data_IF_793788349174
#
_entry.id   IF_793788349174
#
_cell.length_a   1.000
_cell.length_b   1.000
_cell.length_c   1.000
_cell.angle_alpha   90.00
_cell.angle_beta   90.00
_cell.angle_gamma   90.00
#
_symmetry.space_group_name_H-M   'P 1'
#
loop_
_entity.id
_entity.type
_entity.pdbx_description
1 polymer ?
#
# COMPACT_ATOMS: atom_id res chain seq x y z
N UNK A 1 42.30 8.82 -2.42
CA UNK A 1 43.04 8.78 -0.69
C UNK A 1 43.10 10.41 -1.07
N UNK A 2 42.51 11.70 -1.09
CA UNK A 2 43.41 12.77 -1.45
C UNK A 2 42.95 13.54 -0.19
N UNK A 3 43.52 13.25 1.46
CA UNK A 3 43.06 14.22 2.88
C UNK A 3 43.22 15.20 2.68
N UNK A 4 42.60 16.45 2.64
CA UNK A 4 42.17 17.78 2.83
C UNK A 4 42.95 17.97 3.99
N UNK A 5 43.42 18.19 4.61
CA UNK A 5 43.98 18.76 5.83
C UNK A 5 44.04 20.82 6.18
N UNK A 6 43.72 20.87 6.97
CA UNK A 6 43.39 22.19 7.48
C UNK A 6 44.15 22.52 7.91
N UNK A 7 44.57 24.17 7.55
CA UNK A 7 45.00 24.55 8.75
C UNK A 7 44.41 25.52 9.66
N UNK A 8 44.76 25.33 11.28
CA UNK A 8 44.09 26.22 12.22
C UNK A 8 44.18 27.94 12.22
N UNK A 9 42.92 28.26 11.70
CA UNK A 9 42.00 29.82 11.99
C UNK A 9 41.95 30.02 13.38
N UNK A 10 42.39 31.43 13.72
CA UNK A 10 41.50 31.99 15.27
C UNK A 10 40.50 32.24 15.42
N UNK A 11 39.79 31.84 15.96
CA UNK A 11 38.01 32.40 17.20
C UNK A 11 37.64 32.95 16.38
N UNK A 12 36.91 33.31 15.28
CA UNK A 12 35.37 33.64 14.63
C UNK A 12 34.27 32.63 14.74
N UNK A 13 33.02 32.80 15.61
CA UNK A 13 31.79 32.52 15.40
C UNK A 13 31.97 31.44 14.42
N UNK A 14 30.97 30.25 15.09
CA UNK A 14 30.46 29.21 13.99
C UNK A 14 30.15 29.52 12.65
N UNK A 15 30.57 29.79 11.08
CA UNK A 15 30.63 29.59 10.38
C UNK A 15 29.86 28.49 9.85
N UNK A 16 29.23 28.40 8.87
CA UNK A 16 29.22 26.96 8.16
C UNK A 16 30.32 26.72 7.46
N UNK A 17 30.49 25.13 7.68
CA UNK A 17 31.46 24.11 6.69
C UNK A 17 30.98 24.32 5.80
N UNK A 18 32.02 24.03 4.50
CA UNK A 18 31.24 23.77 3.13
C UNK A 18 32.48 23.12 2.13
N UNK A 19 31.57 22.03 1.87
CA UNK A 19 33.06 20.57 1.35
C UNK A 19 31.93 20.03 -0.05
N UNK A 20 33.47 20.38 -0.59
CA UNK A 20 33.09 19.40 -2.10
C UNK A 20 33.73 18.36 -2.55
N UNK A 21 33.57 17.47 -2.77
CA UNK A 21 34.16 16.37 -2.92
C UNK A 21 33.77 15.60 -4.49
N UNK A 22 34.39 15.61 -5.00
CA UNK A 22 34.16 15.18 -6.59
C UNK A 22 35.06 14.08 -7.28
N UNK A 23 34.64 13.11 -7.94
CA UNK A 23 35.31 11.70 -8.43
C UNK A 23 35.11 11.75 -9.65
N UNK A 24 35.87 11.76 -10.55
CA UNK A 24 35.68 11.27 -11.76
C UNK A 24 36.76 10.31 -12.92
N UNK A 25 35.75 9.36 -13.25
CA UNK A 25 36.75 8.26 -13.53
C UNK A 25 36.82 8.03 -15.18
N UNK A 26 37.90 7.59 -15.54
CA UNK A 26 38.26 7.40 -17.35
C UNK A 26 38.44 6.41 -17.42
N UNK A 27 38.42 6.00 -18.76
CA UNK A 27 37.73 4.70 -19.43
C UNK A 27 38.31 2.77 -19.43
N UNK A 28 38.57 2.82 -17.84
CA UNK A 28 39.11 1.53 -17.48
C UNK A 28 38.17 1.18 -16.26
N UNK A 29 38.13 0.08 -15.93
CA UNK A 29 37.38 -0.59 -14.99
C UNK A 29 37.59 -0.32 -13.45
N UNK A 30 37.22 0.57 -12.82
CA UNK A 30 37.22 1.17 -11.41
C UNK A 30 36.74 1.14 -10.33
N UNK A 31 37.32 0.93 -9.15
CA UNK A 31 36.45 0.65 -8.01
C UNK A 31 37.31 2.22 -7.29
N UNK A 32 35.65 2.97 -7.10
CA UNK A 32 35.73 4.39 -6.42
C UNK A 32 35.14 3.90 -5.19
N UNK A 33 35.95 4.58 -3.77
CA UNK A 33 35.55 4.80 -2.72
C UNK A 33 36.05 6.01 -2.01
N UNK A 34 34.40 6.57 -1.95
CA UNK A 34 34.70 8.06 -1.45
C UNK A 34 33.61 8.08 0.14
N UNK A 35 34.37 8.65 0.90
CA UNK A 35 34.08 8.61 2.46
C UNK A 35 34.53 10.21 2.84
N UNK A 36 33.08 10.88 3.17
CA UNK A 36 33.07 11.75 3.61
C UNK A 36 32.46 11.95 5.23
N UNK A 37 33.64 12.35 5.92
CA UNK A 37 33.46 12.34 7.65
C UNK A 37 33.20 14.23 8.03
N UNK A 38 32.42 14.54 8.59
CA UNK A 38 32.20 15.87 9.21
C UNK A 38 32.76 15.82 10.69
N UNK A 39 32.98 17.02 10.65
CA UNK A 39 33.44 17.79 12.17
C UNK A 39 32.46 18.26 13.29
N UNK A 40 32.40 18.26 14.42
CA UNK A 40 31.35 18.42 14.84
C UNK A 40 31.26 20.23 15.11
N UNK A 41 30.76 20.74 14.16
CA UNK A 41 29.97 22.11 13.70
C UNK A 41 29.25 21.97 12.31
N UNK A 42 28.06 22.57 12.28
CA UNK A 42 27.23 22.83 11.15
C UNK A 42 27.80 22.62 9.92
N UNK A 43 27.95 21.67 9.24
CA UNK A 43 28.77 21.82 7.82
C UNK A 43 27.68 21.08 6.69
N UNK A 44 28.21 21.88 5.23
CA UNK A 44 27.32 21.23 3.97
C UNK A 44 28.32 20.06 3.34
N UNK A 45 28.12 19.01 2.59
CA UNK A 45 28.52 17.87 1.98
C UNK A 45 27.96 18.16 0.78
N UNK A 46 28.29 18.41 -0.41
CA UNK A 46 28.39 17.86 -2.04
C UNK A 46 29.23 16.95 -2.51
N UNK A 47 28.37 15.73 -2.32
CA UNK A 47 29.41 14.63 -2.97
C UNK A 47 29.11 14.18 -4.46
N UNK A 48 30.17 14.31 -5.37
CA UNK A 48 29.86 14.26 -6.51
C UNK A 48 30.73 13.12 -7.12
N UNK A 49 30.08 11.69 -7.64
CA UNK A 49 30.54 10.99 -8.13
C UNK A 49 30.06 10.53 -9.87
N UNK A 50 30.95 11.01 -10.39
CA UNK A 50 30.37 10.54 -12.34
C UNK A 50 31.61 9.58 -12.62
N UNK A 51 31.18 9.00 -13.84
CA UNK A 51 31.43 7.68 -14.34
C UNK A 51 31.78 8.33 -15.93
N UNK A 52 32.68 8.29 -16.86
CA UNK A 52 32.67 8.37 -18.05
C UNK A 52 33.04 7.02 -18.75
N UNK A 53 32.33 5.80 -19.02
CA UNK A 53 32.66 4.70 -19.59
C UNK A 53 33.66 3.66 -19.01
N UNK A 54 32.66 2.24 -18.83
CA UNK A 54 33.61 1.16 -18.27
C UNK A 54 33.41 0.69 -17.12
N UNK A 55 32.68 -0.25 -16.84
CA UNK A 55 32.12 -1.44 -15.45
C UNK A 55 32.69 -0.75 -14.29
N UNK A 56 31.64 0.16 -13.16
CA UNK A 56 32.20 0.66 -11.89
C UNK A 56 31.65 0.32 -10.30
N UNK A 57 32.57 -0.11 -9.96
CA UNK A 57 31.98 0.04 -8.54
C UNK A 57 32.44 1.56 -7.59
N UNK A 58 30.75 2.15 -7.34
CA UNK A 58 31.19 3.54 -6.50
C UNK A 58 30.61 3.37 -4.72
N UNK A 59 31.53 3.05 -4.14
CA UNK A 59 31.26 3.06 -2.74
C UNK A 59 31.44 4.94 -2.23
N UNK A 60 30.43 5.16 -1.90
CA UNK A 60 30.11 6.63 -1.13
C UNK A 60 29.56 6.15 0.00
N UNK A 61 30.23 6.68 0.95
CA UNK A 61 30.16 6.81 2.73
C UNK A 61 29.88 8.04 2.83
N UNK A 62 29.09 8.49 3.29
CA UNK A 62 29.11 10.07 4.00
C UNK A 62 28.57 9.74 5.70
N UNK A 63 29.35 9.95 6.72
CA UNK A 63 29.21 9.83 7.96
C UNK A 63 29.17 11.33 8.79
N UNK A 64 27.88 11.68 9.52
CA UNK A 64 28.48 12.64 10.06
C UNK A 64 28.61 12.51 11.69
N UNK A 65 29.28 13.31 12.26
CA UNK A 65 29.12 13.73 13.49
C UNK A 65 28.51 14.90 14.28
N UNK A 66 28.24 15.16 15.82
CA UNK A 66 27.05 15.54 16.41
C UNK A 66 27.00 17.15 15.77
N UNK A 67 26.57 17.41 14.76
CA UNK A 67 26.05 18.83 14.52
C UNK A 67 25.14 18.65 13.56
N UNK A 68 24.16 19.58 13.26
CA UNK A 68 23.11 20.33 11.98
C UNK A 68 24.62 20.13 10.50
N UNK A 69 24.12 18.51 9.52
CA UNK A 69 24.55 18.48 8.49
C UNK A 69 23.77 18.60 7.24
N UNK A 70 23.79 19.03 6.21
CA UNK A 70 23.32 18.56 5.04
C UNK A 70 24.13 17.88 4.11
N UNK A 71 23.64 16.76 3.61
CA UNK A 71 24.06 16.03 2.75
C UNK A 71 24.04 15.82 1.41
N UNK A 72 24.09 16.22 0.12
CA UNK A 72 24.07 16.41 -1.33
C UNK A 72 24.78 15.29 -1.65
N UNK A 73 24.17 13.68 -2.03
CA UNK A 73 25.11 12.83 -2.74
C UNK A 73 24.92 12.57 -4.02
N UNK A 74 25.43 13.21 -4.98
CA UNK A 74 25.23 12.86 -6.63
C UNK A 74 25.72 11.73 -6.61
N UNK A 75 25.16 10.32 -7.30
CA UNK A 75 26.04 9.35 -8.36
C UNK A 75 25.67 9.62 -9.30
N UNK A 76 26.38 9.69 -10.72
CA UNK A 76 25.77 9.95 -12.29
C UNK A 76 26.62 8.96 -13.14
N UNK A 77 26.12 8.05 -13.80
CA UNK A 77 26.60 6.81 -14.20
C UNK A 77 26.53 7.44 -15.91
N UNK A 78 27.34 7.19 -16.66
CA UNK A 78 27.24 7.31 -18.10
C UNK A 78 27.29 5.75 -18.78
N UNK A 79 27.45 5.58 -19.88
CA UNK A 79 26.78 4.45 -20.34
C UNK A 79 27.76 3.12 -20.39
N UNK A 80 27.55 2.30 -18.90
CA UNK A 80 28.29 0.65 -18.75
C UNK A 80 27.61 0.39 -17.75
N UNK A 81 27.94 -1.17 -17.48
CA UNK A 81 27.02 -1.82 -16.15
C UNK A 81 28.04 -1.15 -14.85
N UNK A 82 27.39 -0.37 -14.24
CA UNK A 82 27.65 0.09 -12.38
C UNK A 82 26.98 -0.37 -10.95
N UNK A 83 27.66 -0.28 -10.58
CA UNK A 83 27.17 -0.60 -9.28
C UNK A 83 27.36 0.49 -8.12
N UNK A 84 26.56 1.07 -8.02
CA UNK A 84 26.62 2.03 -6.64
C UNK A 84 26.12 1.43 -5.56
N UNK A 85 27.13 1.95 -4.29
CA UNK A 85 26.57 1.34 -3.05
C UNK A 85 26.67 2.80 -2.38
N UNK A 86 25.63 3.43 -1.55
CA UNK A 86 25.68 4.90 -1.79
C UNK A 86 25.44 4.55 0.01
N UNK A 87 25.69 4.87 1.36
CA UNK A 87 25.70 4.84 2.57
C UNK A 87 25.76 6.41 3.05
N UNK A 88 24.80 6.74 3.51
CA UNK A 88 24.91 7.83 4.79
C UNK A 88 24.07 7.35 6.16
N UNK A 89 25.14 7.85 6.76
CA UNK A 89 25.09 7.43 7.98
C UNK A 89 25.53 9.00 8.95
N UNK A 90 24.13 8.68 10.07
CA UNK A 90 24.21 9.91 10.49
C UNK A 90 24.20 9.85 12.23
N UNK A 91 24.87 10.57 12.92
CA UNK A 91 25.24 11.01 14.32
C UNK A 91 24.24 11.90 14.63
N UNK A 92 24.12 11.80 16.01
CA UNK A 92 22.58 12.41 16.63
C UNK A 92 22.81 14.31 16.82
N UNK A 93 22.13 14.35 15.82
CA UNK A 93 21.81 15.83 15.05
C UNK A 93 20.95 15.84 13.96
N UNK A 94 20.19 17.07 13.74
CA UNK A 94 19.14 17.00 13.09
C UNK A 94 19.72 17.44 11.32
N UNK A 95 19.97 16.52 10.39
CA UNK A 95 20.31 16.39 8.83
C UNK A 95 19.69 16.07 7.88
N UNK A 96 20.02 16.74 6.62
CA UNK A 96 19.23 16.71 5.54
C UNK A 96 19.68 15.71 5.03
N UNK A 97 19.47 14.66 4.15
CA UNK A 97 20.04 14.31 3.27
C UNK A 97 19.16 14.24 1.77
N UNK A 98 19.98 14.22 0.77
CA UNK A 98 19.59 14.59 -0.52
C UNK A 98 20.29 12.93 -1.42
N UNK A 99 19.88 12.15 -1.55
CA UNK A 99 20.91 10.91 -1.97
C UNK A 99 20.30 11.12 -3.82
N UNK A 100 20.82 11.62 -4.69
CA UNK A 100 20.13 11.20 -6.16
C UNK A 100 21.32 10.67 -6.77
N UNK A 101 20.84 9.36 -7.14
CA UNK A 101 21.28 8.43 -8.45
C UNK A 101 21.07 8.25 -9.79
N UNK A 102 21.55 8.55 -10.59
CA UNK A 102 21.07 8.74 -12.16
C UNK A 102 22.14 8.13 -12.39
N UNK A 103 21.23 6.96 -13.82
CA UNK A 103 22.21 6.16 -14.39
C UNK A 103 21.51 6.51 -16.34
N UNK A 104 22.76 6.75 -17.19
CA UNK A 104 22.47 7.12 -18.59
C UNK A 104 22.23 4.99 -19.25
N UNK A 105 22.40 4.82 -20.27
CA UNK A 105 21.32 3.38 -20.71
C UNK A 105 22.68 2.33 -20.51
N UNK A 106 22.57 1.61 -19.25
CA UNK A 106 23.16 -0.27 -19.11
C UNK A 106 22.68 -0.45 -17.94
N UNK A 107 22.83 -1.74 -17.40
CA UNK A 107 22.11 -2.28 -16.03
C UNK A 107 23.03 -1.89 -15.14
N UNK A 108 22.28 -1.54 -14.11
CA UNK A 108 22.75 -0.83 -13.17
C UNK A 108 22.84 -1.69 -11.84
N UNK A 109 22.94 -1.01 -11.00
CA UNK A 109 22.52 -1.96 -9.33
C UNK A 109 22.97 -0.54 -8.37
N UNK A 110 21.78 -0.23 -7.66
CA UNK A 110 21.41 0.83 -6.87
C UNK A 110 21.13 0.31 -5.26
N UNK A 111 22.46 0.23 -4.67
CA UNK A 111 21.89 0.26 -3.02
C UNK A 111 22.27 1.40 -2.44
N UNK A 112 21.04 1.67 -1.87
CA UNK A 112 21.04 3.27 -1.45
C UNK A 112 20.79 2.59 -0.06
N UNK A 113 21.95 3.05 1.16
CA UNK A 113 21.13 2.81 2.54
C UNK A 113 21.26 4.19 3.42
N UNK A 114 20.16 4.72 3.69
CA UNK A 114 20.17 5.80 4.74
C UNK A 114 19.87 5.36 5.91
N UNK A 115 20.81 5.75 6.89
CA UNK A 115 20.85 5.11 8.37
C UNK A 115 21.12 6.69 9.43
N UNK A 116 20.50 6.71 10.31
CA UNK A 116 20.14 7.68 11.18
C UNK A 116 20.27 7.31 12.79
N UNK A 117 20.79 7.95 13.42
CA UNK A 117 20.72 7.85 14.91
C UNK A 117 19.98 9.06 15.90
N UNK A 118 19.33 9.06 17.00
CA UNK A 118 18.32 9.87 17.06
C UNK A 118 18.43 11.00 17.04
N UNK A 119 17.78 11.78 15.91
CA UNK A 119 17.75 13.13 15.57
C UNK A 119 16.54 13.43 14.59
N UNK A 120 15.76 14.61 14.34
CA UNK A 120 14.97 14.67 13.51
C UNK A 120 15.44 14.79 12.16
N UNK A 121 15.63 14.30 11.43
CA UNK A 121 15.95 13.37 9.86
C UNK A 121 15.19 14.02 8.74
N UNK A 122 15.55 14.71 7.72
CA UNK A 122 15.23 14.90 6.21
C UNK A 122 15.69 13.56 5.07
N UNK A 123 14.93 12.43 4.44
CA UNK A 123 15.72 11.98 3.56
C UNK A 123 14.59 12.10 2.81
N UNK A 124 15.74 12.70 1.56
CA UNK A 124 15.49 12.40 0.07
C UNK A 124 15.95 11.46 -0.42
N UNK A 125 15.88 10.19 -1.13
CA UNK A 125 16.44 9.70 -1.65
C UNK A 125 15.96 9.66 -3.68
N UNK A 126 16.11 9.72 -4.08
CA UNK A 126 16.07 9.79 -6.05
C UNK A 126 17.09 8.82 -6.68
N UNK A 127 16.02 7.84 -7.54
CA UNK A 127 16.89 6.81 -7.92
C UNK A 127 16.11 7.03 -9.52
N UNK A 128 16.80 7.41 -10.20
CA UNK A 128 16.24 7.66 -11.75
C UNK A 128 17.11 6.54 -12.34
N UNK A 129 16.47 5.86 -13.55
CA UNK A 129 17.50 5.17 -14.62
C UNK A 129 16.58 5.41 -16.45
N UNK A 130 17.55 5.67 -16.70
CA UNK A 130 17.84 5.61 -17.89
C UNK A 130 17.48 3.85 -18.50
N UNK A 131 17.10 3.42 -20.12
CA UNK A 131 16.43 2.61 -20.51
C UNK A 131 17.58 1.32 -20.58
N UNK A 132 17.30 0.78 -19.45
CA UNK A 132 18.04 -0.96 -19.55
C UNK A 132 17.77 -1.35 -17.91
N UNK A 133 18.21 -2.83 -17.61
CA UNK A 133 17.43 -3.44 -16.71
C UNK A 133 18.22 -2.49 -15.29
N UNK A 134 17.29 -2.77 -14.52
CA UNK A 134 17.66 -2.00 -13.27
C UNK A 134 17.80 -2.64 -12.25
N UNK A 135 18.71 -2.71 -11.12
CA UNK A 135 18.12 -3.75 -9.74
C UNK A 135 18.12 -2.34 -8.60
N UNK A 136 17.15 -1.67 -7.60
CA UNK A 136 17.12 -1.05 -6.78
C UNK A 136 16.59 -0.99 -5.73
N UNK A 137 18.16 -1.05 -4.62
CA UNK A 137 17.47 -1.69 -3.22
C UNK A 137 17.82 -0.35 -2.12
N UNK A 138 16.58 0.33 -2.03
CA UNK A 138 17.00 1.53 -0.90
C UNK A 138 16.03 1.56 -0.07
N UNK A 139 17.32 1.06 0.95
CA UNK A 139 16.76 1.01 2.51
C UNK A 139 16.85 2.60 3.36
N UNK A 140 15.89 2.73 3.85
CA UNK A 140 15.96 4.00 4.47
C UNK A 140 15.38 3.79 6.31
N UNK A 141 16.60 3.57 6.91
CA UNK A 141 16.43 3.30 8.85
C UNK A 141 17.06 4.76 9.65
N UNK A 142 15.70 4.37 10.65
CA UNK A 142 15.48 5.54 11.63
C UNK A 142 16.16 5.04 13.09
N UNK A 143 16.66 5.61 13.77
CA UNK A 143 16.50 5.46 15.63
C UNK A 143 15.65 6.97 16.22
N UNK A 144 15.34 7.01 17.54
CA UNK A 144 13.73 7.25 17.63
C UNK A 144 13.83 8.75 17.48
N UNK A 145 13.36 9.74 16.71
CA UNK A 145 12.89 11.08 16.58
C UNK A 145 12.28 11.04 15.34
N UNK A 146 11.25 12.22 14.91
CA UNK A 146 10.77 12.93 13.94
C UNK A 146 11.35 12.30 12.99
N UNK A 147 10.67 11.73 11.83
CA UNK A 147 11.67 11.64 10.61
C UNK A 147 10.82 11.92 9.35
N UNK A 148 10.89 12.59 8.07
CA UNK A 148 10.45 12.39 6.82
C UNK A 148 11.67 11.59 6.20
N UNK A 149 10.78 11.24 5.16
CA UNK A 149 11.48 10.00 4.10
C UNK A 149 10.41 10.14 2.72
N UNK A 150 11.09 10.95 1.93
CA UNK A 150 10.85 10.86 0.43
C UNK A 150 11.77 10.14 -0.12
N UNK A 151 10.82 9.21 -1.17
CA UNK A 151 11.67 7.96 -1.54
C UNK A 151 11.06 8.07 -3.06
N UNK A 152 11.57 8.31 -4.02
CA UNK A 152 11.05 8.17 -5.20
C UNK A 152 12.20 7.65 -6.23
N UNK A 153 11.56 6.38 -6.99
CA UNK A 153 11.98 5.78 -7.47
C UNK A 153 11.97 5.33 -8.99
N UNK A 154 12.59 5.86 -9.76
CA UNK A 154 11.78 6.03 -11.60
C UNK A 154 12.62 5.40 -12.33
N UNK A 155 11.99 4.75 -13.78
CA UNK A 155 12.79 4.17 -14.36
C UNK A 155 12.06 4.43 -15.42
N UNK A 156 12.87 4.83 -16.71
CA UNK A 156 12.59 4.48 -18.29
C UNK A 156 13.12 2.85 -18.75
N UNK A 157 12.03 3.23 -19.70
CA UNK A 157 11.57 1.41 -20.35
C UNK A 157 12.57 0.14 -20.49
N UNK A 158 12.48 -0.16 -19.19
CA UNK A 158 13.42 -1.88 -19.02
C UNK A 158 12.82 -2.50 -17.95
N UNK A 159 13.00 -3.78 -17.86
CA UNK A 159 12.52 -5.01 -16.66
C UNK A 159 13.93 -3.99 -15.72
N UNK A 160 12.93 -3.70 -14.20
CA UNK A 160 13.27 -2.97 -13.20
C UNK A 160 12.75 -3.90 -12.12
N UNK A 161 13.51 -3.89 -11.00
CA UNK A 161 13.03 -4.77 -9.60
C UNK A 161 13.43 -3.13 -8.89
N UNK A 162 12.43 -3.34 -7.88
CA UNK A 162 12.44 -2.13 -6.64
C UNK A 162 11.98 -2.86 -5.50
N UNK A 163 13.44 -2.79 -4.80
CA UNK A 163 13.01 -3.53 -3.38
C UNK A 163 13.20 -2.00 -2.64
N UNK A 164 11.89 -1.00 -1.82
CA UNK A 164 12.01 -0.12 -1.19
C UNK A 164 11.52 -0.57 0.57
N UNK A 165 12.40 -0.25 1.38
CA UNK A 165 12.57 -0.77 2.49
C UNK A 165 12.60 0.87 3.63
N UNK A 166 11.52 1.25 4.42
CA UNK A 166 11.74 2.29 5.04
C UNK A 166 10.88 1.79 6.15
N UNK A 167 12.09 1.76 7.46
CA UNK A 167 11.80 1.45 8.53
C UNK A 167 12.23 2.48 9.97
N UNK A 168 11.44 2.79 10.87
CA UNK A 168 11.27 3.80 11.88
C UNK A 168 10.92 3.14 13.15
N UNK A 169 12.61 3.44 14.30
CA UNK A 169 11.76 3.23 15.67
C UNK A 169 10.91 4.39 16.22
N UNK A 170 11.04 4.53 17.25
CA UNK A 170 9.69 4.99 18.05
C UNK A 170 9.44 6.71 17.84
N UNK A 171 8.66 7.17 16.79
CA UNK A 171 8.66 8.64 16.72
C UNK A 171 7.66 9.01 15.44
N UNK A 172 6.77 10.17 15.35
CA UNK A 172 5.91 10.05 14.19
C UNK A 172 6.69 10.15 13.12
N UNK A 173 6.18 9.61 12.21
CA UNK A 173 7.14 9.55 10.79
C UNK A 173 5.80 10.03 9.42
N UNK A 174 6.35 10.49 8.62
CA UNK A 174 5.91 10.95 7.50
C UNK A 174 7.10 9.93 6.39
N UNK A 175 6.30 9.12 5.47
CA UNK A 175 6.55 8.46 4.50
C UNK A 175 5.71 8.55 2.84
N UNK A 176 6.53 9.37 2.03
CA UNK A 176 6.50 9.59 0.89
C UNK A 176 6.99 8.72 -0.39
N UNK A 177 6.46 7.49 -0.30
CA UNK A 177 7.21 6.53 -1.41
C UNK A 177 6.62 6.42 -2.48
N UNK A 178 7.15 6.57 -3.48
CA UNK A 178 6.88 7.09 -5.04
C UNK A 178 7.72 5.92 -6.29
N UNK A 179 7.08 4.83 -6.57
CA UNK A 179 7.69 4.13 -7.19
C UNK A 179 7.24 4.00 -8.87
N UNK A 180 7.76 4.65 -9.78
CA UNK A 180 7.28 5.35 -11.45
C UNK A 180 8.56 4.02 -12.43
N UNK A 181 7.45 3.66 -13.62
CA UNK A 181 8.04 2.53 -14.31
C UNK A 181 7.16 3.31 -15.75
N UNK A 182 8.07 3.55 -16.62
CA UNK A 182 7.71 3.59 -17.86
C UNK A 182 7.57 2.05 -18.55
N UNK A 183 7.36 1.77 -19.84
CA UNK A 183 6.84 0.16 -20.22
C UNK A 183 7.62 -0.99 -20.37
N UNK A 184 8.02 -1.99 -19.40
CA UNK A 184 8.33 -2.88 -19.19
C UNK A 184 7.79 -3.91 -17.71
N UNK A 185 7.97 -5.10 -18.00
CA UNK A 185 7.99 -6.28 -17.18
C UNK A 185 8.84 -5.44 -15.50
N UNK A 186 7.82 -4.75 -14.06
CA UNK A 186 8.39 -4.27 -13.44
C UNK A 186 7.93 -5.70 -11.72
N UNK A 187 8.89 -5.29 -10.88
CA UNK A 187 8.57 -6.33 -9.70
C UNK A 187 9.04 -5.31 -8.58
N UNK A 188 7.39 -4.66 -7.81
CA UNK A 188 7.79 -3.55 -6.64
C UNK A 188 7.71 -4.47 -5.45
N UNK A 189 8.70 -4.49 -4.28
CA UNK A 189 8.77 -4.70 -3.16
C UNK A 189 8.58 -3.60 -2.07
N UNK A 190 7.29 -3.34 -2.21
CA UNK A 190 7.60 -1.55 -1.08
C UNK A 190 7.25 -2.16 0.17
N UNK A 191 8.39 -2.30 1.28
CA UNK A 191 7.98 -2.03 3.13
C UNK A 191 8.41 -1.07 3.90
N UNK A 192 7.12 -0.55 4.41
CA UNK A 192 7.31 0.64 5.33
C UNK A 192 7.05 -0.25 6.93
N UNK A 193 7.39 0.17 7.65
CA UNK A 193 7.66 -0.49 9.18
C UNK A 193 7.85 0.71 9.60
N UNK A 194 6.54 0.85 11.39
CA UNK A 194 7.12 1.84 11.87
C UNK A 194 6.53 0.97 13.94
N UNK A 195 7.66 1.61 14.51
CA UNK A 195 7.53 1.50 15.72
C UNK A 195 6.54 2.11 16.47
N UNK A 196 6.24 2.58 17.52
CA UNK A 196 4.91 3.24 18.19
C UNK A 196 4.96 4.97 18.24
N UNK A 197 4.29 5.05 17.31
CA UNK A 197 4.20 6.63 17.13
C UNK A 197 2.79 7.01 16.10
N UNK A 198 2.34 7.83 16.06
CA UNK A 198 1.38 8.69 14.94
C UNK A 198 2.27 8.37 13.93
N UNK A 199 1.93 7.46 12.35
CA UNK A 199 2.39 7.44 11.36
C UNK A 199 1.82 8.28 10.06
N UNK A 200 2.35 9.02 8.89
CA UNK A 200 1.56 8.92 7.65
C UNK A 200 2.49 8.19 6.55
N UNK A 201 1.28 7.19 6.11
CA UNK A 201 2.46 6.40 5.19
C UNK A 201 1.00 7.25 3.54
N UNK A 202 2.34 7.19 2.86
CA UNK A 202 1.93 7.75 1.71
C UNK A 202 2.64 6.52 0.34
N UNK A 203 2.16 5.67 0.31
CA UNK A 203 2.57 4.60 -1.00
C UNK A 203 2.06 4.65 -2.69
N UNK A 204 2.84 5.27 -3.57
CA UNK A 204 2.26 5.21 -4.69
C UNK A 204 3.31 4.36 -5.36
N UNK A 205 2.46 3.57 -5.88
CA UNK A 205 2.94 2.61 -6.95
C UNK A 205 2.62 2.46 -8.38
N UNK A 206 3.11 2.99 -9.72
CA UNK A 206 2.87 3.39 -10.75
C UNK A 206 3.22 2.57 -12.06
N UNK A 207 2.80 1.66 -12.84
CA UNK A 207 3.16 1.41 -14.15
C UNK A 207 2.55 1.90 -15.17
N UNK A 208 3.31 1.58 -16.83
CA UNK A 208 3.06 1.77 -17.93
C UNK A 208 2.93 0.46 -18.02
N UNK A 209 2.71 0.74 -19.52
CA UNK A 209 1.98 -0.81 -19.87
C UNK A 209 2.88 -2.36 -20.17
N UNK A 210 2.98 -2.80 -19.08
CA UNK A 210 3.57 -4.53 -19.28
C UNK A 210 3.29 -5.30 -17.90
N UNK A 211 3.39 -6.24 -17.99
CA UNK A 211 3.01 -7.23 -16.52
C UNK A 211 3.63 -6.52 -15.39
N UNK A 212 3.08 -6.45 -14.45
CA UNK A 212 4.25 -6.04 -12.96
C UNK A 212 3.26 -6.49 -12.04
N UNK A 213 4.19 -6.88 -10.79
CA UNK A 213 3.95 -7.41 -9.68
C UNK A 213 4.32 -6.10 -8.68
N UNK A 214 3.33 -6.22 -7.95
CA UNK A 214 3.31 -5.19 -6.29
C UNK A 214 3.17 -6.03 -5.47
N UNK A 215 4.14 -5.50 -4.69
CA UNK A 215 4.08 -6.38 -3.11
C UNK A 215 4.21 -4.98 -2.57
N UNK A 216 2.77 -4.58 -1.22
CA UNK A 216 2.72 -3.39 -1.09
C UNK A 216 2.74 -4.03 0.78
N UNK A 217 3.92 -3.67 1.14
CA UNK A 217 3.21 -4.02 2.78
C UNK A 217 3.81 -2.76 3.52
N UNK A 218 2.56 -2.24 4.47
CA UNK A 218 2.83 -1.26 5.28
C UNK A 218 2.17 -2.06 6.63
N UNK A 219 3.05 -2.06 8.03
CA UNK A 219 2.83 -2.57 8.86
C UNK A 219 3.48 -1.57 10.14
N UNK A 220 2.56 -1.70 11.34
CA UNK A 220 2.30 -0.49 11.85
C UNK A 220 2.50 -0.68 13.54
N UNK A 221 2.91 -0.26 14.37
CA UNK A 221 3.04 -0.99 15.92
C UNK A 221 2.33 0.33 16.69
N UNK A 222 1.65 -0.26 17.71
CA UNK A 222 0.34 0.96 18.65
C UNK A 222 0.49 2.26 18.92
N UNK A 223 -0.07 2.79 17.80
CA UNK A 223 -0.78 4.27 17.58
C UNK A 223 -1.46 4.55 16.54
N UNK A 224 -1.88 5.93 16.26
CA UNK A 224 -2.77 6.44 15.30
C UNK A 224 -2.15 6.93 14.00
N UNK A 225 -2.59 5.98 12.95
CA UNK A 225 -1.91 5.78 11.56
C UNK A 225 -2.61 5.95 10.02
N UNK A 226 -2.44 6.72 9.40
CA UNK A 226 -2.71 6.79 7.89
C UNK A 226 -1.98 6.01 7.50
N UNK A 227 -3.13 5.47 6.33
CA UNK A 227 -2.61 4.87 4.93
C UNK A 227 -2.81 4.99 4.05
N UNK A 228 -2.65 5.61 2.81
CA UNK A 228 -2.89 6.17 1.69
C UNK A 228 -1.89 5.19 0.90
N UNK A 229 -2.49 3.65 0.02
CA UNK A 229 -1.81 2.99 -0.85
C UNK A 229 -2.44 3.43 -1.89
N UNK A 230 -1.48 3.99 -2.69
CA UNK A 230 -2.29 3.55 -4.54
C UNK A 230 -1.15 2.88 -5.27
N UNK A 231 -2.03 1.73 -5.82
CA UNK A 231 -1.20 1.13 -7.10
C UNK A 231 -1.71 1.16 -8.19
N UNK A 232 -1.49 1.59 -9.34
CA UNK A 232 -1.86 2.07 -10.61
C UNK A 232 -1.43 1.13 -11.97
N UNK A 233 -1.95 1.00 -12.38
CA UNK A 233 -1.33 0.46 -13.87
C UNK A 233 -2.10 0.36 -14.97
N UNK A 234 -1.10 0.61 -16.30
CA UNK A 234 -1.19 0.25 -17.85
C UNK A 234 -1.91 -0.56 -18.16
N UNK A 235 -2.37 -0.73 -19.29
CA UNK A 235 -3.14 -2.17 -19.86
C UNK A 235 -1.95 -3.45 -20.04
N UNK A 236 -1.92 -4.08 -19.04
CA UNK A 236 -1.29 -5.66 -18.73
C UNK A 236 -1.87 -6.71 -17.42
N UNK A 237 -1.33 -7.67 -17.77
CA UNK A 237 -1.48 -8.71 -16.80
C UNK A 237 -0.59 -8.38 -15.39
N UNK A 238 -1.31 -7.64 -14.32
CA UNK A 238 -0.80 -7.41 -12.97
C UNK A 238 -1.23 -8.11 -11.62
N UNK A 239 -0.09 -8.21 -11.00
CA UNK A 239 -1.03 -8.80 -9.62
C UNK A 239 -0.74 -8.15 -8.84
N UNK A 240 -1.17 -7.69 -7.93
CA UNK A 240 -1.46 -6.61 -6.54
C UNK A 240 -1.45 -7.62 -5.53
N UNK A 241 -0.36 -7.38 -4.31
CA UNK A 241 -0.84 -8.02 -3.16
C UNK A 241 0.12 -6.75 -2.18
N UNK A 242 -2.34 -5.91 -1.49
CA UNK A 242 -1.67 -4.83 -0.86
C UNK A 242 -1.73 -5.31 0.50
N UNK A 243 -0.91 -4.71 1.68
CA UNK A 243 -1.19 -5.95 3.15
C UNK A 243 -1.14 -4.63 3.75
N UNK A 244 -2.29 -4.24 4.61
CA UNK A 244 -1.48 -3.29 5.37
C UNK A 244 -2.23 -3.48 6.77
N UNK A 245 -1.22 -3.53 8.03
CA UNK A 245 -1.26 -4.28 9.32
C UNK A 245 -1.25 -3.07 10.29
N UNK A 246 -1.79 -3.20 11.44
CA UNK A 246 -2.00 -2.37 12.40
C UNK A 246 -2.02 -3.12 13.53
N UNK A 247 -0.96 -2.56 14.58
CA UNK A 247 -1.33 -2.68 16.07
C UNK A 247 -2.71 -1.60 16.65
N UNK A 248 -2.67 -2.09 18.21
CA UNK A 248 -4.29 -1.58 18.51
C UNK A 248 -3.79 0.17 18.34
N UNK A 249 -4.74 1.08 18.05
CA UNK A 249 -4.91 2.40 17.67
C UNK A 249 -5.87 2.72 16.77
N UNK A 250 -6.36 4.25 16.60
CA UNK A 250 -7.20 4.26 15.66
C UNK A 250 -6.46 4.51 13.98
N UNK A 251 -6.81 3.77 13.69
CA UNK A 251 -6.48 3.92 11.76
C UNK A 251 -7.25 4.29 11.28
N UNK A 252 -6.95 5.08 9.87
CA UNK A 252 -7.59 5.13 8.74
C UNK A 252 -6.18 4.71 7.42
N UNK A 253 -7.46 3.43 6.62
CA UNK A 253 -6.87 2.87 5.21
C UNK A 253 -7.59 3.45 4.36
N UNK A 254 -6.63 3.87 3.46
CA UNK A 254 -7.55 4.73 2.05
C UNK A 254 -6.71 3.17 1.03
N UNK A 255 -6.88 2.41 0.77
CA UNK A 255 -6.28 1.18 -0.32
C UNK A 255 -7.10 1.38 -1.61
N UNK A 256 -6.42 2.25 -2.85
CA UNK A 256 -6.89 2.14 -3.92
C UNK A 256 -5.72 0.80 -5.22
N UNK A 257 -6.73 0.46 -5.50
CA UNK A 257 -5.72 -0.14 -6.39
C UNK A 257 -6.83 -0.72 -8.34
N UNK A 258 -6.10 0.12 -9.07
CA UNK A 258 -6.75 0.59 -10.02
C UNK A 258 -5.98 0.28 -11.40
N UNK A 259 -6.69 -0.47 -12.43
CA UNK A 259 -6.22 -1.34 -13.42
C UNK A 259 -6.69 -0.52 -14.95
N UNK A 260 -5.72 -0.57 -16.25
CA UNK A 260 -6.03 -0.39 -17.11
C UNK A 260 -6.25 -2.08 -17.82
N UNK A 261 -7.06 -2.27 -18.98
CA UNK A 261 -7.38 -3.56 -19.75
C UNK A 261 -6.91 -4.60 -20.19
N UNK A 262 -6.43 -5.78 -18.63
CA UNK A 262 -5.73 -6.46 -19.19
C UNK A 262 -6.77 -7.81 -17.84
N UNK A 263 -6.42 -8.71 -18.00
CA UNK A 263 -6.50 -10.08 -16.72
C UNK A 263 -5.70 -9.46 -15.59
N UNK A 264 -6.28 -8.92 -14.14
CA UNK A 264 -5.30 -9.07 -13.18
C UNK A 264 -5.78 -9.78 -11.62
N UNK A 265 -4.99 -9.92 -11.33
CA UNK A 265 -5.40 -10.38 -9.61
C UNK A 265 -4.66 -9.37 -8.48
N UNK A 266 -5.68 -9.20 -7.84
CA UNK A 266 -6.01 -8.22 -6.54
C UNK A 266 -5.99 -9.30 -5.13
N UNK A 267 -5.14 -8.79 -4.43
CA UNK A 267 -5.08 -9.34 -2.89
C UNK A 267 -5.01 -8.35 -1.89
N UNK A 268 -6.05 -7.68 -1.48
CA UNK A 268 -6.15 -6.85 -0.77
C UNK A 268 -6.48 -7.21 0.64
N UNK A 269 -5.18 -7.21 1.70
CA UNK A 269 -5.35 -7.49 2.95
C UNK A 269 -5.06 -6.26 3.78
N UNK A 270 -6.12 -5.85 4.71
CA UNK A 270 -6.25 -5.19 5.71
C UNK A 270 -6.30 -5.32 7.13
N UNK A 271 -5.90 -5.18 8.43
CA UNK A 271 -5.93 -5.78 9.28
C UNK A 271 -5.69 -5.36 10.07
N UNK A 272 -6.32 -4.61 11.46
CA UNK A 272 -6.28 -4.43 12.49
C UNK A 272 -6.56 -4.83 14.13
N UNK A 273 -5.80 -4.63 14.64
CA UNK A 273 -6.00 -4.69 16.02
C UNK A 273 -6.72 -3.91 16.74
N UNK A 274 -7.08 -4.05 18.31
CA UNK A 274 -8.49 -3.73 18.59
C UNK A 274 -8.04 -2.11 18.84
N UNK A 275 -8.91 -1.58 18.19
CA UNK A 275 -9.11 0.18 18.32
C UNK A 275 -10.26 0.85 16.91
N UNK A 276 -10.53 1.53 17.02
CA UNK A 276 -11.87 2.03 15.76
C UNK A 276 -10.96 2.45 14.74
N UNK A 277 -11.15 1.71 13.52
CA UNK A 277 -10.44 1.83 12.74
C UNK A 277 -11.86 2.43 11.27
N UNK A 278 -11.15 2.79 10.53
CA UNK A 278 -11.82 2.96 9.31
C UNK A 278 -11.18 2.54 7.72
N UNK A 279 -11.95 1.59 7.08
CA UNK A 279 -11.29 1.30 5.87
C UNK A 279 -12.23 1.69 4.77
N UNK A 280 -11.36 2.37 3.29
CA UNK A 280 -12.25 2.28 2.47
C UNK A 280 -10.70 1.67 1.29
N UNK A 281 -11.27 0.64 1.20
CA UNK A 281 -10.84 -0.12 0.02
C UNK A 281 -11.60 0.26 -1.44
N UNK A 282 -10.71 0.70 -2.35
CA UNK A 282 -11.51 0.52 -4.08
C UNK A 282 -10.23 -0.13 -4.98
N UNK A 283 -11.10 -1.32 -5.41
CA UNK A 283 -10.41 -2.26 -6.47
C UNK A 283 -11.50 -1.72 -7.58
N UNK A 284 -10.63 -0.80 -8.67
CA UNK A 284 -11.23 -0.60 -10.10
C UNK A 284 -10.29 -1.66 -10.87
N UNK A 285 -11.40 -1.91 -12.07
CA UNK A 285 -10.84 -2.06 -13.02
C UNK A 285 -11.45 -2.26 -14.59
N UNK A 286 -10.84 -1.89 -15.65
CA UNK A 286 -11.28 -1.34 -17.33
C UNK A 286 -11.44 -2.99 -17.66
N UNK A 287 -11.83 -3.56 -18.90
CA UNK A 287 -12.57 -4.45 -19.21
C UNK A 287 -11.27 -5.50 -20.00
N UNK A 288 -11.68 -6.41 -18.48
CA UNK A 288 -10.67 -7.96 -18.70
C UNK A 288 -11.16 -8.60 -17.32
N UNK A 289 -10.72 -9.81 -17.77
CA UNK A 289 -10.85 -10.91 -16.51
C UNK A 289 -10.22 -10.49 -15.09
N UNK A 290 -10.90 -10.51 -14.11
CA UNK A 290 -9.76 -10.09 -12.66
C UNK A 290 -10.61 -10.83 -11.74
N UNK A 291 -9.63 -11.02 -11.04
CA UNK A 291 -9.91 -11.89 -9.03
C UNK A 291 -9.54 -10.74 -7.85
N UNK A 292 -10.21 -10.37 -7.77
CA UNK A 292 -10.32 -9.52 -6.51
C UNK A 292 -10.49 -10.91 -5.06
N UNK A 293 -9.67 -10.68 -4.51
CA UNK A 293 -10.05 -10.95 -3.16
C UNK A 293 -9.32 -9.82 -1.91
N UNK A 294 -10.36 -9.63 -1.68
CA UNK A 294 -10.19 -8.03 -0.38
C UNK A 294 -10.55 -9.32 0.74
N UNK A 295 -9.88 -8.93 2.06
CA UNK A 295 -9.95 -9.14 3.22
C UNK A 295 -9.65 -7.96 3.82
N UNK A 296 -10.69 -7.86 4.72
CA UNK A 296 -10.94 -6.89 5.97
C UNK A 296 -11.30 -7.29 7.15
N UNK A 297 -10.43 -7.78 8.06
CA UNK A 297 -10.16 -8.01 9.51
C UNK A 297 -10.38 -7.03 10.75
N UNK A 298 -11.22 -6.85 11.55
CA UNK A 298 -10.95 -6.54 12.79
C UNK A 298 -11.32 -6.54 14.15
N UNK A 299 -9.72 -6.56 15.01
CA UNK A 299 -10.30 -6.80 16.57
C UNK A 299 -11.39 -6.34 17.10
N UNK A 300 -11.76 -6.44 18.56
CA UNK A 300 -13.25 -5.81 18.95
C UNK A 300 -12.88 -4.43 19.04
N UNK A 301 -13.31 -3.10 18.20
CA UNK A 301 -14.07 -2.31 18.24
C UNK A 301 -14.64 -1.32 17.49
N UNK A 302 -15.25 -0.40 17.35
CA UNK A 302 -16.39 -0.11 16.60
C UNK A 302 -15.51 0.30 15.01
N UNK A 303 -15.77 0.06 14.13
CA UNK A 303 -15.32 -0.10 12.57
C UNK A 303 -15.86 0.71 12.06
N UNK A 304 -15.47 1.15 10.57
CA UNK A 304 -16.51 1.71 9.44
C UNK A 304 -15.89 0.74 8.22
N UNK A 305 -16.19 -0.16 7.52
CA UNK A 305 -15.61 -0.28 6.12
C UNK A 305 -16.67 -0.06 5.16
N UNK A 306 -15.75 0.78 3.97
CA UNK A 306 -16.36 1.05 2.78
C UNK A 306 -15.21 0.06 1.94
N UNK A 307 -15.73 -0.79 1.05
CA UNK A 307 -15.45 -1.78 0.46
C UNK A 307 -15.99 -1.21 -1.09
N UNK A 308 -15.52 -0.98 -1.90
CA UNK A 308 -15.98 -0.94 -3.33
C UNK A 308 -15.13 -1.59 -4.55
N UNK A 309 -15.28 -2.43 -5.01
CA UNK A 309 -15.13 -3.41 -6.13
C UNK A 309 -15.73 -2.83 -7.46
N UNK A 310 -15.03 -2.29 -8.51
CA UNK A 310 -15.66 -1.91 -9.63
C UNK A 310 -15.41 -2.39 -10.82
N UNK A 311 -15.63 -3.25 -11.99
CA UNK A 311 -15.27 -3.96 -13.01
C UNK A 311 -16.26 -3.58 -14.51
N UNK A 312 -15.11 -3.37 -15.33
CA UNK A 312 -15.86 -3.10 -16.65
C UNK A 312 -16.18 -4.49 -17.36
N UNK A 313 -16.95 -4.61 -18.38
CA UNK A 313 -17.08 -5.75 -18.69
C UNK A 313 -16.17 -6.69 -19.25
N UNK A 314 -16.44 -8.02 -18.33
CA UNK A 314 -15.87 -9.15 -18.55
C UNK A 314 -15.74 -9.92 -17.53
N UNK A 315 -15.70 -11.19 -17.53
CA UNK A 315 -15.82 -12.25 -16.51
C UNK A 315 -15.02 -12.05 -15.04
N UNK A 316 -15.70 -11.54 -14.02
CA UNK A 316 -14.73 -11.51 -12.63
C UNK A 316 -15.36 -12.29 -11.22
N UNK A 317 -13.93 -12.42 -10.54
CA UNK A 317 -14.58 -13.21 -9.85
C UNK A 317 -13.68 -12.32 -8.94
N UNK A 318 -15.13 -11.83 -7.50
CA UNK A 318 -15.00 -11.18 -6.24
C UNK A 318 -15.27 -12.22 -5.13
N UNK A 319 -14.43 -12.19 -4.32
CA UNK A 319 -14.31 -12.73 -2.61
C UNK A 319 -13.80 -11.06 -2.27
N UNK A 320 -15.10 -11.15 -1.70
CA UNK A 320 -14.72 -9.83 -0.32
C UNK A 320 -15.45 -10.55 0.84
N UNK A 321 -14.63 -10.53 1.88
CA UNK A 321 -14.49 -11.03 3.08
C UNK A 321 -14.07 -9.51 4.04
N UNK A 322 -15.30 -9.62 5.14
CA UNK A 322 -15.40 -8.58 6.20
C UNK A 322 -15.71 -8.86 7.31
N UNK A 323 -14.64 -9.53 8.53
CA UNK A 323 -14.72 -10.10 9.39
C UNK A 323 -14.72 -9.12 10.91
N UNK A 324 -15.16 -9.23 11.48
CA UNK A 324 -15.74 -8.18 13.14
C UNK A 324 -15.60 -9.23 14.16
N UNK A 325 -14.71 -8.90 14.99
CA UNK A 325 -14.75 -9.08 16.30
C UNK A 325 -15.67 -8.06 17.84
N UNK A 326 -16.34 -8.31 18.68
CA UNK A 326 -17.38 -7.61 18.86
C UNK A 326 -17.64 -6.30 19.38
N UNK A 327 -18.07 -5.83 18.33
CA UNK A 327 -18.21 -3.92 18.66
C UNK A 327 -18.92 -3.13 17.65
N UNK A 328 -19.66 -2.34 17.73
CA UNK A 328 -20.61 -1.94 16.65
C UNK A 328 -19.72 -1.57 15.31
N UNK A 329 -19.93 -1.93 14.24
CA UNK A 329 -19.55 -2.42 13.57
C UNK A 329 -20.50 -1.58 11.75
N UNK A 330 -19.75 -0.79 11.13
CA UNK A 330 -20.52 0.08 9.91
C UNK A 330 -20.16 -0.87 8.68
N UNK A 331 -20.80 -1.69 7.52
CA UNK A 331 -20.62 -2.16 6.48
C UNK A 331 -20.91 -1.81 5.30
N UNK A 332 -20.43 -1.12 4.35
CA UNK A 332 -21.03 -0.46 2.92
C UNK A 332 -20.20 -1.55 2.18
N UNK A 333 -20.10 -2.79 1.21
CA UNK A 333 -20.16 -3.62 0.40
C UNK A 333 -20.76 -3.29 -0.53
N UNK A 334 -20.02 -2.69 -1.67
CA UNK A 334 -20.45 -2.42 -3.35
C UNK A 334 -19.57 -2.93 -4.15
N UNK A 335 -20.36 -4.09 -5.08
CA UNK A 335 -19.60 -4.72 -5.85
C UNK A 335 -20.43 -4.44 -7.74
N UNK A 336 -19.79 -3.67 -7.80
CA UNK A 336 -20.52 -3.59 -9.30
C UNK A 336 -19.78 -4.17 -10.35
N UNK A 337 -20.82 -4.42 -11.54
CA UNK A 337 -20.14 -5.01 -12.79
C UNK A 337 -21.04 -4.64 -14.06
N UNK A 338 -20.54 -4.24 -15.31
CA UNK A 338 -20.82 -4.36 -16.55
C UNK A 338 -20.93 -5.66 -17.01
N UNK A 339 -21.27 -5.58 -18.28
CA UNK A 339 -22.10 -7.12 -18.75
C UNK A 339 -20.96 -8.15 -19.00
N UNK A 340 -20.84 -9.25 -18.33
CA UNK A 340 -20.21 -10.37 -18.22
C UNK A 340 -20.81 -11.11 -16.92
N UNK A 341 -20.22 -12.69 -17.51
CA UNK A 341 -20.28 -13.39 -16.40
C UNK A 341 -19.32 -13.03 -15.11
N UNK A 342 -20.06 -12.28 -14.14
CA UNK A 342 -19.26 -12.79 -12.58
C UNK A 342 -19.88 -13.34 -11.53
N UNK A 343 -18.63 -13.67 -10.71
CA UNK A 343 -18.99 -14.89 -9.53
C UNK A 343 -18.44 -13.76 -8.59
N UNK A 344 -19.51 -13.36 -7.53
CA UNK A 344 -19.44 -12.59 -6.22
C UNK A 344 -19.73 -13.73 -5.37
N UNK A 345 -18.62 -13.22 -4.06
CA UNK A 345 -18.60 -14.35 -2.91
C UNK A 345 -18.76 -12.90 -2.22
N UNK A 346 -19.30 -12.89 -1.51
CA UNK A 346 -19.80 -11.42 -0.16
C UNK A 346 -19.72 -12.04 1.02
N UNK A 347 -19.07 -11.98 1.97
CA UNK A 347 -19.07 -12.68 3.25
C UNK A 347 -18.95 -11.68 4.40
N UNK A 348 -19.96 -11.31 5.16
CA UNK A 348 -19.78 -10.31 6.61
C UNK A 348 -20.39 -11.26 7.75
N UNK A 349 -18.63 -11.30 8.06
CA UNK A 349 -18.72 -11.91 9.56
C UNK A 349 -18.96 -10.89 10.87
N UNK A 350 -19.89 -10.98 11.69
CA UNK A 350 -19.58 -10.29 13.23
C UNK A 350 -20.21 -10.86 14.52
N UNK A 351 -19.32 -10.86 15.62
CA UNK A 351 -19.21 -10.85 16.89
C UNK A 351 -20.49 -10.44 17.27
N UNK A 352 -20.84 -10.62 18.71
CA UNK A 352 -21.84 -10.09 19.17
C UNK A 352 -22.09 -8.50 19.33
N UNK A 353 -22.64 -7.76 18.95
CA UNK A 353 -22.91 -6.34 19.24
C UNK A 353 -23.91 -5.73 17.90
N UNK A 354 -24.19 -4.62 17.86
CA UNK A 354 -24.92 -3.94 16.82
C UNK A 354 -24.79 -3.66 15.44
N UNK A 355 -24.44 -4.67 14.05
CA UNK A 355 -24.31 -3.80 13.47
C UNK A 355 -25.16 -3.28 12.11
N UNK A 356 -24.62 -2.93 11.51
CA UNK A 356 -25.22 -2.53 9.91
C UNK A 356 -24.46 -2.29 8.61
N UNK A 357 -25.08 -3.45 7.96
CA UNK A 357 -24.62 -3.94 6.35
C UNK A 357 -25.18 -3.45 5.64
N UNK A 358 -24.45 -2.70 4.52
CA UNK A 358 -25.40 -2.18 3.56
C UNK A 358 -24.68 -3.06 2.34
N UNK A 359 -24.87 -4.04 2.00
CA UNK A 359 -24.22 -5.24 0.70
C UNK A 359 -24.95 -4.36 -0.48
N UNK A 360 -24.35 -4.06 -1.55
CA UNK A 360 -25.12 -3.74 -2.90
C UNK A 360 -24.44 -4.73 -3.79
N UNK A 361 -24.74 -5.40 -4.68
CA UNK A 361 -24.55 -6.46 -5.39
C UNK A 361 -25.10 -6.32 -6.77
N UNK A 362 -24.43 -5.21 -7.63
CA UNK A 362 -25.19 -4.91 -9.15
C UNK A 362 -24.67 -5.55 -10.31
N UNK A 363 -25.10 -5.63 -10.86
CA UNK A 363 -25.34 -6.19 -12.98
C UNK A 363 -25.82 -6.10 -13.74
N UNK A 364 -25.05 -5.59 -14.48
CA UNK A 364 -25.39 -5.31 -15.87
C UNK A 364 -25.82 -6.93 -16.55
N UNK A 365 -26.61 -6.91 -17.65
CA UNK A 365 -26.69 -8.22 -18.31
C UNK A 365 -26.26 -9.31 -18.95
N UNK A 366 -25.96 -10.63 -17.89
CA UNK A 366 -25.00 -11.63 -18.29
C UNK A 366 -25.47 -12.90 -17.30
N UNK A 367 -25.00 -13.82 -17.20
CA UNK A 367 -25.34 -15.38 -15.88
C UNK A 367 -24.36 -14.77 -15.14
N UNK A 368 -24.81 -14.30 -13.75
CA UNK A 368 -24.08 -13.85 -12.61
C UNK A 368 -24.68 -15.46 -11.22
N UNK A 369 -23.41 -15.14 -10.61
CA UNK A 369 -23.11 -16.13 -9.54
C UNK A 369 -23.33 -14.96 -8.41
N UNK A 370 -24.29 -15.12 -7.53
CA UNK A 370 -24.47 -14.16 -6.24
C UNK A 370 -24.18 -14.94 -5.09
N UNK A 371 -23.14 -15.06 -4.08
CA UNK A 371 -23.19 -15.60 -2.60
C UNK A 371 -23.13 -14.90 -1.63
N UNK A 372 -23.99 -14.35 -1.14
CA UNK A 372 -24.17 -12.95 -0.31
C UNK A 372 -24.26 -13.78 1.49
N UNK A 373 -23.35 -14.01 2.24
CA UNK A 373 -23.55 -14.64 3.55
C UNK A 373 -23.04 -13.75 4.44
N UNK A 374 -24.01 -12.72 5.25
CA UNK A 374 -24.13 -12.18 6.28
C UNK A 374 -24.90 -12.25 7.92
N UNK A 375 -23.18 -12.94 8.55
CA UNK A 375 -23.60 -13.55 9.65
C UNK A 375 -23.46 -12.68 11.01
N UNK A 376 -24.55 -12.91 12.22
CA UNK A 376 -23.96 -12.20 13.35
C UNK A 376 -24.44 -12.87 14.38
N UNK A 377 -23.63 -12.82 15.40
CA UNK A 377 -24.21 -13.30 17.12
C UNK A 377 -25.19 -12.78 17.67
N UNK A 378 -25.68 -12.57 19.00
CA UNK A 378 -27.06 -12.02 18.88
C UNK A 378 -26.59 -10.52 20.03
N UNK A 379 -27.31 -9.62 18.82
CA UNK A 379 -27.32 -8.25 19.11
C UNK A 379 -28.35 -7.64 17.97
N UNK A 380 -28.83 -6.64 18.46
CA UNK A 380 -29.47 -5.94 17.79
C UNK A 380 -28.96 -5.07 15.55
N UNK A 381 -28.98 -6.22 14.29
CA UNK A 381 -28.27 -5.65 13.42
C UNK A 381 -29.51 -5.29 12.12
N UNK A 382 -28.90 -4.47 11.46
CA UNK A 382 -29.47 -4.10 10.36
C UNK A 382 -29.05 -4.47 9.04
N UNK A 383 -29.57 -5.42 8.43
CA UNK A 383 -29.11 -5.79 7.37
C UNK A 383 -29.95 -5.04 5.77
N UNK A 384 -29.21 -3.98 5.41
CA UNK A 384 -29.56 -3.89 3.80
C UNK A 384 -28.90 -4.47 2.67
N UNK A 385 -29.52 -5.62 2.11
CA UNK A 385 -28.84 -6.63 0.75
C UNK A 385 -29.76 -6.06 -0.13
N UNK A 386 -29.09 -5.92 -1.11
CA UNK A 386 -29.64 -5.50 -2.40
C UNK A 386 -29.09 -6.30 -3.46
N UNK A 387 -29.30 -6.78 -4.44
CA UNK A 387 -28.94 -7.60 -5.40
C UNK A 387 -29.39 -7.53 -6.50
N UNK A 388 -29.38 -6.60 -7.52
CA UNK A 388 -29.88 -6.40 -8.42
C UNK A 388 -29.20 -6.67 -10.02
N UNK A 389 -29.98 -7.44 -10.97
CA UNK A 389 -29.47 -7.58 -12.39
C UNK A 389 -30.33 -7.34 -13.09
N UNK A 390 -29.85 -7.22 -14.33
CA UNK A 390 -30.27 -6.98 -15.88
C UNK A 390 -31.17 -8.09 -16.38
N UNK A 391 -31.96 -8.43 -17.05
CA UNK A 391 -32.30 -9.79 -17.75
C UNK A 391 -31.59 -10.89 -18.52
N UNK A 392 -31.12 -11.75 -17.36
CA UNK A 392 -29.94 -12.63 -18.12
C UNK A 392 -29.90 -13.98 -17.07
N UNK A 393 -30.00 -15.28 -17.40
CA UNK A 393 -29.89 -16.09 -15.78
C UNK A 393 -28.98 -16.31 -14.99
N UNK A 394 -29.76 -15.80 -13.38
CA UNK A 394 -28.94 -15.65 -12.75
C UNK A 394 -29.05 -16.22 -11.56
N UNK A 395 -27.86 -16.96 -10.71
CA UNK A 395 -28.26 -17.50 -9.32
C UNK A 395 -27.53 -16.68 -7.99
N UNK A 396 -28.65 -17.06 -7.18
CA UNK A 396 -28.85 -15.73 -5.75
C UNK A 396 -28.46 -16.89 -4.68
N UNK A 397 -27.41 -16.94 -3.58
CA UNK A 397 -27.66 -17.37 -2.29
C UNK A 397 -27.47 -16.21 -1.44
N UNK A 398 -28.19 -15.98 -0.94
CA UNK A 398 -28.64 -14.96 0.38
C UNK A 398 -28.98 -15.28 1.41
N UNK A 399 -27.58 -15.48 2.20
CA UNK A 399 -27.87 -16.19 3.71
C UNK A 399 -27.50 -14.98 4.88
N UNK A 400 -28.78 -14.30 5.32
CA UNK A 400 -28.52 -13.91 6.65
C UNK A 400 -28.96 -14.26 7.71
N UNK A 401 -28.15 -14.93 8.16
CA UNK A 401 -28.29 -15.44 9.98
C UNK A 401 -27.93 -14.57 10.99
N UNK A 402 -29.06 -15.23 11.95
CA UNK A 402 -29.12 -14.35 13.67
C UNK A 402 -29.47 -15.06 14.32
N UNK A 403 -28.46 -14.49 15.36
CA UNK A 403 -28.84 -15.54 16.80
C UNK A 403 -29.93 -14.58 17.72
N UNK A 404 -30.90 -14.89 18.66
CA UNK A 404 -32.22 -14.58 19.15
C UNK A 404 -31.92 -13.18 19.81
N UNK A 405 -32.06 -11.86 19.04
CA UNK A 405 -32.24 -10.27 19.02
C UNK A 405 -33.22 -9.71 18.04
N UNK A 406 -33.30 -8.57 18.30
CA UNK A 406 -34.30 -7.84 17.31
C UNK A 406 -33.30 -7.62 16.07
N UNK A 407 -33.59 -7.84 15.35
CA UNK A 407 -32.93 -8.02 13.70
C UNK A 407 -33.67 -7.25 12.25
N UNK A 408 -33.77 -6.03 11.81
CA UNK A 408 -34.29 -5.80 10.70
C UNK A 408 -33.68 -5.92 9.12
N UNK A 409 -34.08 -6.83 8.24
CA UNK A 409 -33.74 -6.92 7.29
C UNK A 409 -34.35 -6.52 6.15
N UNK A 410 -33.82 -5.89 4.79
CA UNK A 410 -33.93 -5.59 3.88
C UNK A 410 -33.37 -6.13 3.31
N UNK A 411 -33.96 -7.38 2.29
CA UNK A 411 -33.60 -7.82 1.47
C UNK A 411 -34.02 -8.00 -0.01
N UNK A 412 -33.41 -6.96 -0.91
CA UNK A 412 -34.02 -6.83 -1.99
C UNK A 412 -33.34 -7.73 -3.39
N UNK A 413 -33.76 -8.20 -4.31
CA UNK A 413 -33.28 -9.31 -5.26
C UNK A 413 -34.49 -8.94 -6.36
N UNK A 414 -33.46 -7.90 -7.26
CA UNK A 414 -34.79 -8.03 -8.32
C UNK A 414 -34.14 -8.13 -9.95
N UNK A 415 -34.90 -8.53 -10.48
CA UNK A 415 -34.77 -9.34 -11.79
C UNK A 415 -35.57 -9.39 -12.82
N UNK A 416 -35.07 -8.52 -14.13
CA UNK A 416 -36.05 -8.64 -15.06
C UNK A 416 -36.68 -9.94 -16.19
N UNK A 417 -37.71 -10.13 -16.36
CA UNK A 417 -37.94 -10.94 -16.88
C UNK A 417 -37.01 -12.32 -17.38
N UNK A 418 -36.35 -13.24 -16.60
CA UNK A 418 -35.70 -14.36 -16.90
C UNK A 418 -35.12 -15.41 -15.93
N UNK A 419 -35.08 -16.53 -16.42
CA UNK A 419 -34.84 -17.85 -15.53
C UNK A 419 -33.99 -17.43 -14.45
N UNK A 420 -34.27 -17.26 -13.65
CA UNK A 420 -33.38 -16.94 -12.07
C UNK A 420 -33.75 -18.00 -11.06
N UNK A 421 -32.46 -18.47 -10.19
CA UNK A 421 -32.41 -19.36 -9.14
C UNK A 421 -32.17 -18.70 -8.03
N UNK A 422 -33.48 -18.33 -7.34
CA UNK A 422 -33.28 -17.86 -5.58
C UNK A 422 -32.94 -18.85 -4.67
N UNK A 423 -31.99 -18.87 -4.07
CA UNK A 423 -31.94 -19.59 -2.59
C UNK A 423 -31.53 -18.08 -1.46
N UNK A 424 -33.17 -17.66 -1.02
CA UNK A 424 -33.03 -16.71 -0.03
C UNK A 424 -33.22 -17.09 1.36
N UNK A 425 -32.22 -17.13 2.48
CA UNK A 425 -32.59 -18.12 3.67
C UNK A 425 -32.14 -16.62 4.86
N UNK A 426 -33.21 -16.52 5.78
CA UNK A 426 -33.21 -15.24 6.26
C UNK A 426 -33.59 -16.14 7.71
N UNK A 427 -33.25 -16.49 8.53
CA UNK A 427 -32.85 -17.01 9.88
C UNK A 427 -32.38 -15.85 11.15
N UNK A 428 -33.54 -16.05 11.88
CA UNK A 428 -33.60 -15.56 13.62
C UNK A 428 -33.61 -16.88 14.10
N UNK A 429 -32.81 -17.49 15.08
CA UNK A 429 -33.21 -18.19 15.94
C UNK A 429 -34.08 -18.14 16.84
N UNK A 430 -35.19 -18.98 17.05
CA UNK A 430 -36.24 -18.32 17.96
C UNK A 430 -35.78 -17.96 19.52
N UNK A 431 -36.28 -16.82 19.89
CA UNK A 431 -36.17 -16.38 22.01
C UNK A 431 -36.55 -17.32 22.32
N UNK A 432 -35.56 -18.26 23.37
CA UNK A 432 -36.87 -18.90 24.19
C UNK A 432 -37.29 -18.36 25.42
N UNK A 433 -38.79 -19.06 24.83
CA UNK A 433 -39.94 -18.05 25.34
C UNK A 433 -40.33 -16.52 25.17
N UNK A 434 -41.69 -16.54 24.46
CA UNK A 434 -42.75 -16.61 25.57
C UNK A 434 -44.13 -17.09 24.04
N UNK A 435 -44.80 -18.26 25.06
CA UNK A 435 -45.97 -18.95 24.56
C UNK A 435 -46.75 -17.68 24.93
N UNK A 436 -47.51 -17.31 23.37
CA UNK A 436 -48.94 -16.95 23.97
C UNK A 436 -49.28 -15.73 22.33
N UNK A 437 -50.04 -16.58 21.44
CA UNK A 437 -50.90 -15.94 20.60
C UNK A 437 -50.72 -14.82 19.65
N UNK A 438 -50.88 -15.26 18.16
CA UNK A 438 -52.17 -15.72 17.72
C UNK A 438 -51.89 -16.16 16.55
N UNK A 439 -52.59 -17.09 15.75
CA UNK A 439 -52.32 -17.90 14.51
C UNK A 439 -53.53 -17.05 13.74
N UNK A 440 -53.17 -16.19 12.61
CA UNK A 440 -53.93 -15.57 11.83
C UNK A 440 -53.57 -14.93 10.78
N UNK A 441 -52.87 -14.89 9.63
CA UNK A 441 -53.29 -14.32 7.94
C UNK A 441 -52.63 -14.51 7.34
N UNK A 442 -53.33 -15.90 6.28
CA UNK A 442 -52.99 -15.55 5.01
C UNK A 442 -51.66 -15.67 3.81
N UNK A 443 -51.26 -17.18 3.50
CA UNK A 443 -50.37 -16.95 2.53
C UNK A 443 -51.06 -17.08 1.90
N UNK A 444 -51.28 -16.21 0.78
CA UNK A 444 -51.81 -15.95 -0.84
C UNK A 444 -50.55 -15.93 -1.76
N UNK A 445 -50.30 -16.94 -1.98
CA UNK A 445 -49.19 -17.19 -3.02
C UNK A 445 -49.57 -16.20 -4.19
N UNK A 446 -49.27 -15.30 -4.35
CA UNK A 446 -48.25 -15.35 -5.96
C UNK A 446 -46.85 -14.75 -6.13
#
# INVERSE_FOLDING_TARGET
QRRLEEKPSSKSSPSPNYYNIIAESSPSPNYFNIIAESTPSPNYYNIIAESTHSPNYYNIIAESSPSPNYYNIIAESSPSPNYYNIIAESTPSPNYYNIIAESTPSPNYYNIIAESTPSPNYYNIIAESSPSPNYYNIIAESTPSPNYYNIIAESTPSPNYYNIIAESTPSPNYYNIIAESTPSPNYYNIIAESSPSPNYYNIIAESSPSPNYYNIIAESSPSPNYYNIIAESSPSPNYYNIIAESSPSPNYYNIIAESSPSPNYYNIIAESSPSPNYYNIIAESSPSPNYYNIIAESSPSPNYYNIIAESSPSPNYYNIIAESSPSPNYYNIIAESSPSPNYYNIIAESSPSPNYYNIIAESSPSPNYYNIIAESSPSPNYYNIIAESSPSPNYYNIIAESSPSPNYYNIIAESTPSPNYYNIIAESSPSPNYYNIIAALKFLLL
#
